data_IF_068978686229
#
_entry.id   IF_068978686229
#
_cell.length_a   1.000
_cell.length_b   1.000
_cell.length_c   1.000
_cell.angle_alpha   90.00
_cell.angle_beta   90.00
_cell.angle_gamma   90.00
#
_symmetry.space_group_name_H-M   'P 1'
#
loop_
_entity.id
_entity.type
_entity.pdbx_description
1 polymer ?
#
# COMPACT_ATOMS: atom_id res chain seq x y z
N UNK A 1 52.39 -93.11 -104.65
CA UNK A 1 53.28 -92.76 -103.74
C UNK A 1 53.31 -90.98 -104.00
N UNK A 2 53.54 -90.27 -102.99
CA UNK A 2 53.14 -89.24 -102.13
C UNK A 2 53.56 -88.06 -102.55
N UNK A 3 52.57 -86.48 -102.64
CA UNK A 3 52.99 -86.24 -101.13
C UNK A 3 52.06 -85.02 -100.79
N UNK A 4 51.23 -85.32 -99.91
CA UNK A 4 50.72 -83.84 -98.76
C UNK A 4 51.71 -82.58 -98.65
N UNK A 5 51.31 -81.41 -98.71
CA UNK A 5 51.71 -80.63 -97.96
C UNK A 5 50.52 -79.54 -97.47
N UNK A 6 50.49 -79.66 -96.32
CA UNK A 6 49.90 -78.82 -95.75
C UNK A 6 50.51 -77.02 -95.58
N UNK A 7 49.72 -76.12 -95.61
CA UNK A 7 50.65 -74.51 -95.25
C UNK A 7 50.99 -74.19 -93.72
N UNK A 8 52.15 -74.29 -93.82
CA UNK A 8 52.73 -73.86 -91.94
C UNK A 8 52.55 -72.48 -91.88
N UNK A 9 51.75 -72.47 -90.84
CA UNK A 9 51.37 -71.30 -89.82
C UNK A 9 52.92 -70.43 -89.47
N UNK A 10 53.30 -69.58 -89.51
CA UNK A 10 54.40 -68.82 -88.58
C UNK A 10 53.94 -68.75 -87.18
N UNK A 11 55.49 -68.79 -86.29
CA UNK A 11 55.04 -68.75 -84.89
C UNK A 11 54.59 -67.50 -84.24
N UNK A 12 54.01 -67.38 -83.31
CA UNK A 12 53.55 -65.82 -82.65
C UNK A 12 54.59 -65.06 -82.05
N UNK A 13 55.06 -63.91 -81.99
CA UNK A 13 56.20 -63.05 -82.03
C UNK A 13 55.94 -62.74 -80.26
N UNK A 14 57.03 -62.52 -79.55
CA UNK A 14 56.66 -62.84 -77.83
C UNK A 14 56.45 -60.79 -77.50
N UNK A 15 56.61 -60.25 -78.75
CA UNK A 15 55.80 -58.72 -78.69
C UNK A 15 53.93 -58.98 -78.98
N UNK A 16 53.46 -59.79 -79.99
CA UNK A 16 51.77 -59.91 -79.93
C UNK A 16 51.95 -60.39 -78.34
N UNK A 17 52.01 -61.63 -77.73
CA UNK A 17 51.99 -61.81 -76.47
C UNK A 17 52.24 -60.83 -75.30
N UNK A 18 53.17 -59.84 -75.16
CA UNK A 18 53.23 -58.73 -74.66
C UNK A 18 51.89 -57.66 -74.73
N UNK A 19 51.99 -57.48 -75.95
CA UNK A 19 50.96 -56.44 -76.72
C UNK A 19 48.96 -56.96 -76.16
N UNK A 20 48.92 -58.61 -76.24
CA UNK A 20 47.64 -58.77 -75.76
C UNK A 20 47.42 -59.08 -74.42
N UNK A 21 48.79 -59.63 -73.29
CA UNK A 21 48.78 -59.20 -71.75
C UNK A 21 48.80 -57.98 -71.13
N UNK A 22 49.23 -56.76 -72.02
CA UNK A 22 48.83 -55.35 -71.76
C UNK A 22 47.60 -54.85 -71.80
N UNK A 23 47.32 -55.49 -73.21
CA UNK A 23 45.51 -55.33 -73.67
C UNK A 23 44.65 -55.68 -72.58
N UNK A 24 45.29 -56.87 -72.25
CA UNK A 24 44.08 -57.45 -70.78
C UNK A 24 44.36 -57.03 -69.68
N UNK A 25 45.77 -56.97 -68.83
CA UNK A 25 45.77 -56.27 -67.55
C UNK A 25 46.11 -55.18 -67.75
N UNK A 26 45.45 -53.90 -68.36
CA UNK A 26 45.44 -53.09 -67.95
C UNK A 26 44.37 -52.61 -67.88
N UNK A 27 42.85 -53.30 -68.95
CA UNK A 27 41.58 -53.10 -68.34
C UNK A 27 41.15 -53.65 -67.33
N UNK A 28 41.85 -54.38 -66.87
CA UNK A 28 41.51 -55.60 -65.42
C UNK A 28 42.16 -54.43 -64.23
N UNK A 29 43.13 -53.40 -64.54
CA UNK A 29 43.60 -52.57 -63.01
C UNK A 29 43.00 -51.53 -63.71
N UNK A 30 42.49 -50.47 -64.34
CA UNK A 30 41.54 -49.45 -65.23
C UNK A 30 40.66 -49.75 -64.02
N UNK A 31 39.55 -50.38 -64.58
CA UNK A 31 38.13 -50.69 -64.39
C UNK A 31 38.12 -50.59 -63.10
N UNK A 32 38.54 -51.51 -61.90
CA UNK A 32 38.44 -51.26 -60.25
C UNK A 32 38.91 -49.39 -60.28
N UNK A 33 40.01 -48.48 -60.76
CA UNK A 33 40.46 -47.75 -60.46
C UNK A 33 39.50 -46.39 -61.10
N UNK A 34 38.81 -46.89 -62.11
CA UNK A 34 37.63 -45.95 -62.48
C UNK A 34 36.59 -45.81 -61.10
N UNK A 35 36.51 -46.92 -60.87
CA UNK A 35 35.44 -47.24 -60.02
C UNK A 35 35.28 -46.41 -58.70
N UNK A 36 36.55 -46.94 -57.95
CA UNK A 36 37.06 -46.27 -56.69
C UNK A 36 36.94 -44.65 -56.95
N UNK A 37 37.78 -44.08 -58.26
CA UNK A 37 37.69 -42.70 -58.42
C UNK A 37 36.01 -42.55 -58.25
N UNK A 38 35.40 -42.84 -59.24
CA UNK A 38 34.16 -42.40 -58.85
C UNK A 38 33.31 -42.44 -57.54
N UNK A 39 33.64 -43.23 -56.83
CA UNK A 39 33.43 -43.11 -55.49
C UNK A 39 33.60 -42.04 -54.66
N UNK A 40 34.86 -41.96 -54.76
CA UNK A 40 35.67 -40.79 -54.19
C UNK A 40 35.12 -39.45 -54.31
N UNK A 41 34.88 -39.05 -56.01
CA UNK A 41 33.87 -37.78 -56.27
C UNK A 41 32.39 -37.84 -55.75
N UNK A 42 31.65 -38.96 -55.78
CA UNK A 42 30.43 -38.92 -55.16
C UNK A 42 31.00 -38.32 -53.69
N UNK A 43 31.83 -39.26 -52.92
CA UNK A 43 31.83 -38.87 -51.17
C UNK A 43 32.30 -37.57 -51.23
N UNK A 44 33.55 -37.01 -52.22
CA UNK A 44 33.14 -35.38 -51.58
C UNK A 44 32.61 -34.45 -52.14
N UNK A 45 31.73 -35.01 -53.23
CA UNK A 45 30.25 -34.18 -53.19
C UNK A 45 29.65 -34.38 -52.14
N UNK A 46 29.34 -35.23 -51.41
CA UNK A 46 28.71 -35.47 -50.29
C UNK A 46 29.30 -34.84 -49.33
N UNK A 47 30.54 -34.94 -48.89
CA UNK A 47 31.49 -34.01 -47.79
C UNK A 47 30.91 -33.03 -47.97
N UNK A 48 31.26 -32.29 -49.06
CA UNK A 48 30.93 -30.76 -48.95
C UNK A 48 28.91 -30.01 -49.05
N UNK A 49 28.36 -30.98 -49.34
CA UNK A 49 26.65 -30.67 -48.92
C UNK A 49 26.84 -30.60 -47.29
N UNK A 50 27.43 -31.78 -46.95
CA UNK A 50 27.15 -32.11 -45.21
C UNK A 50 28.53 -30.88 -44.64
N UNK A 51 29.10 -30.22 -45.10
CA UNK A 51 30.28 -29.48 -44.14
C UNK A 51 29.42 -27.77 -44.74
N UNK A 52 28.61 -27.59 -45.58
CA UNK A 52 27.51 -26.72 -45.88
C UNK A 52 26.38 -26.87 -44.98
N UNK A 53 25.69 -27.96 -44.67
CA UNK A 53 24.80 -28.07 -43.71
C UNK A 53 25.13 -27.69 -42.19
N UNK A 54 26.46 -28.30 -41.84
CA UNK A 54 27.43 -27.99 -40.18
C UNK A 54 27.21 -26.44 -40.52
N UNK A 55 27.74 -26.12 -41.55
CA UNK A 55 28.31 -24.29 -41.53
C UNK A 55 26.48 -23.67 -41.11
N UNK A 56 25.91 -23.98 -42.38
CA UNK A 56 24.29 -23.60 -41.70
C UNK A 56 23.82 -23.70 -39.79
N UNK A 57 23.73 -24.51 -39.79
CA UNK A 57 23.41 -25.37 -38.34
C UNK A 57 24.02 -24.55 -37.12
N UNK A 58 25.50 -24.72 -37.82
CA UNK A 58 26.72 -23.85 -36.84
C UNK A 58 25.80 -22.55 -36.22
N UNK A 59 25.51 -21.62 -37.76
CA UNK A 59 25.31 -20.41 -37.62
C UNK A 59 24.28 -20.26 -36.85
N UNK A 60 22.89 -20.64 -37.06
CA UNK A 60 21.93 -21.18 -36.48
C UNK A 60 21.86 -21.33 -34.92
N UNK A 61 22.51 -22.01 -34.57
CA UNK A 61 22.77 -22.50 -33.64
C UNK A 61 23.58 -21.08 -32.37
N UNK A 62 24.50 -20.42 -33.30
CA UNK A 62 25.39 -19.06 -32.72
C UNK A 62 24.41 -18.21 -32.76
N UNK A 63 23.72 -18.13 -33.58
CA UNK A 63 21.99 -17.17 -33.58
C UNK A 63 21.35 -17.18 -32.59
N UNK A 64 21.06 -18.47 -32.41
CA UNK A 64 19.95 -18.98 -31.37
C UNK A 64 20.82 -18.81 -30.08
N UNK A 65 21.71 -19.03 -29.48
CA UNK A 65 22.13 -18.94 -28.32
C UNK A 65 22.95 -16.96 -28.35
N UNK A 66 22.74 -16.47 -29.08
CA UNK A 66 22.81 -15.10 -29.28
C UNK A 66 21.85 -14.42 -28.30
N UNK A 67 20.66 -14.91 -29.11
CA UNK A 67 19.40 -14.33 -28.48
C UNK A 67 18.90 -14.98 -27.09
N UNK A 68 19.59 -16.34 -27.06
CA UNK A 68 19.04 -16.27 -25.61
C UNK A 68 19.78 -15.64 -24.84
N UNK A 69 21.23 -15.18 -24.82
CA UNK A 69 21.95 -14.59 -23.69
C UNK A 69 21.13 -13.27 -23.67
N UNK A 70 21.04 -12.45 -24.68
CA UNK A 70 20.28 -11.33 -24.56
C UNK A 70 18.84 -11.56 -23.92
N UNK A 71 17.91 -12.42 -23.97
CA UNK A 71 16.66 -12.75 -23.53
C UNK A 71 17.36 -13.15 -21.78
N UNK A 72 18.00 -13.84 -21.79
CA UNK A 72 18.65 -13.77 -20.25
C UNK A 72 19.24 -12.71 -19.54
N UNK A 73 19.86 -11.55 -20.22
CA UNK A 73 20.20 -10.46 -19.69
C UNK A 73 18.91 -9.56 -19.28
N UNK A 74 18.26 -9.83 -20.10
CA UNK A 74 17.00 -8.53 -20.16
C UNK A 74 15.99 -9.30 -19.01
N UNK A 75 16.03 -10.82 -18.72
CA UNK A 75 15.31 -11.14 -17.65
C UNK A 75 16.30 -10.90 -16.56
N UNK A 76 17.13 -10.98 -16.15
CA UNK A 76 18.19 -10.69 -15.35
C UNK A 76 17.80 -9.24 -14.83
N UNK A 77 17.75 -8.23 -15.56
CA UNK A 77 17.33 -6.90 -15.30
C UNK A 77 16.18 -6.24 -14.85
N UNK A 78 15.33 -7.36 -15.05
CA UNK A 78 13.92 -7.02 -15.11
C UNK A 78 13.65 -7.60 -13.76
N UNK A 79 14.15 -8.84 -12.88
CA UNK A 79 14.17 -9.34 -12.03
C UNK A 79 15.21 -8.35 -10.52
N UNK A 80 16.00 -7.60 -11.20
CA UNK A 80 16.70 -7.02 -10.94
C UNK A 80 15.80 -5.49 -10.33
N UNK A 81 14.86 -5.12 -11.53
CA UNK A 81 14.02 -3.87 -11.21
C UNK A 81 13.17 -4.19 -9.91
N UNK A 82 12.40 -5.63 -10.39
CA UNK A 82 11.42 -6.16 -9.24
C UNK A 82 11.84 -6.18 -7.84
N UNK A 83 12.79 -6.82 -7.94
CA UNK A 83 13.64 -6.46 -6.52
C UNK A 83 13.59 -5.69 -6.11
N UNK A 84 14.43 -4.69 -6.38
CA UNK A 84 14.40 -3.07 -6.13
C UNK A 84 12.87 -2.23 -5.41
N UNK A 85 11.98 -2.90 -6.35
CA UNK A 85 10.56 -2.46 -6.32
C UNK A 85 9.56 -2.70 -5.12
N UNK A 86 10.17 -4.38 -4.76
CA UNK A 86 9.58 -5.44 -3.40
C UNK A 86 10.57 -4.65 -2.54
N UNK A 87 11.49 -4.56 -2.60
CA UNK A 87 12.44 -3.51 -1.32
C UNK A 87 11.75 -2.33 -0.80
N UNK A 88 11.26 -1.18 -1.59
CA UNK A 88 10.59 -0.18 -1.53
C UNK A 88 8.85 -0.24 -1.07
N UNK A 89 8.45 -1.11 -1.68
CA UNK A 89 7.07 -1.74 -0.99
C UNK A 89 7.34 -2.04 0.52
N UNK A 90 8.20 -2.77 0.81
CA UNK A 90 8.55 -3.76 2.05
C UNK A 90 8.45 -2.31 3.03
N UNK A 91 9.43 -1.61 2.71
CA UNK A 91 9.46 -0.05 3.78
C UNK A 91 8.77 0.68 3.65
N UNK A 92 7.76 1.26 2.76
CA UNK A 92 6.52 1.10 2.85
C UNK A 92 5.71 1.06 3.62
N UNK A 93 5.65 -0.36 3.88
CA UNK A 93 4.65 -1.18 4.40
C UNK A 93 4.98 -1.08 6.06
N UNK A 94 6.25 -1.11 6.20
CA UNK A 94 6.92 -1.02 7.73
C UNK A 94 6.63 0.14 8.07
N UNK A 95 6.67 1.29 7.56
CA UNK A 95 6.53 2.71 8.15
C UNK A 95 4.89 2.97 7.97
N UNK A 96 3.87 2.56 7.36
CA UNK A 96 3.41 2.67 7.19
C UNK A 96 2.15 1.49 8.24
N UNK A 97 2.94 0.60 8.44
CA UNK A 97 2.81 0.05 10.40
C UNK A 97 2.95 0.38 11.47
N UNK A 98 4.17 1.48 11.43
CA UNK A 98 4.37 2.13 12.81
C UNK A 98 3.43 3.38 12.71
N UNK A 99 3.32 3.86 11.76
CA UNK A 99 2.15 5.04 11.51
C UNK A 99 0.80 4.58 12.16
N UNK A 100 0.32 3.44 11.34
CA UNK A 100 -0.93 2.82 11.99
C UNK A 100 -0.92 2.26 13.48
N UNK A 101 0.20 1.89 14.42
CA UNK A 101 0.68 2.06 15.24
C UNK A 101 0.70 3.03 15.85
N UNK A 102 0.65 4.25 15.90
CA UNK A 102 0.66 5.75 16.46
C UNK A 102 -1.31 6.21 16.72
N UNK A 103 -1.08 5.91 15.56
CA UNK A 103 -2.95 6.14 15.14
C UNK A 103 -3.47 5.36 16.14
N UNK A 104 -3.24 4.33 16.84
CA UNK A 104 -4.06 3.54 17.75
C UNK A 104 -3.69 3.92 19.29
N UNK A 105 -2.10 4.24 19.64
CA UNK A 105 -2.44 4.75 20.86
C UNK A 105 -2.60 6.39 20.59
N UNK A 106 -2.87 7.31 19.73
CA UNK A 106 -3.71 8.18 20.09
C UNK A 106 -5.30 7.82 20.24
N UNK A 107 -5.80 7.00 19.39
CA UNK A 107 -7.24 6.60 19.56
C UNK A 107 -7.30 6.50 21.38
N UNK A 108 -6.06 5.44 21.68
CA UNK A 108 -6.69 4.73 23.16
C UNK A 108 -6.53 6.14 23.77
N UNK A 109 -5.48 7.53 23.66
CA UNK A 109 -5.01 8.34 24.73
C UNK A 109 -6.76 9.10 24.54
N UNK A 110 -7.14 9.42 23.69
CA UNK A 110 -8.55 10.21 23.16
C UNK A 110 -9.74 9.83 24.00
N UNK A 111 -10.05 8.03 23.56
CA UNK A 111 -10.67 7.61 24.59
C UNK A 111 -10.86 7.61 26.15
N UNK A 112 -9.56 7.68 26.68
CA UNK A 112 -8.88 8.22 27.98
C UNK A 112 -9.90 9.52 28.40
N UNK A 113 -9.16 10.53 27.48
CA UNK A 113 -9.56 12.11 27.74
C UNK A 113 -11.00 12.21 27.70
N UNK A 114 -12.02 10.97 26.42
CA UNK A 114 -13.33 11.59 26.60
C UNK A 114 -14.06 10.90 28.12
N UNK A 115 -13.04 9.90 28.59
CA UNK A 115 -13.73 9.50 29.65
C UNK A 115 -13.68 10.40 30.96
N UNK A 116 -12.61 10.84 30.76
CA UNK A 116 -12.43 11.95 32.18
C UNK A 116 -12.93 13.20 31.87
N UNK A 117 -13.65 13.46 30.73
CA UNK A 117 -14.67 14.46 30.79
C UNK A 117 -16.00 14.24 31.08
N UNK A 118 -16.54 13.08 30.67
CA UNK A 118 -17.60 12.23 31.13
C UNK A 118 -17.69 12.61 32.63
N UNK A 119 -16.38 12.65 33.19
CA UNK A 119 -16.82 12.23 34.71
C UNK A 119 -16.40 13.64 35.00
N UNK A 120 -15.95 14.07 34.55
CA UNK A 120 -16.09 16.13 35.15
C UNK A 120 -17.42 16.34 34.89
N UNK A 121 -17.88 16.27 33.33
CA UNK A 121 -19.19 16.84 32.87
C UNK A 121 -20.35 16.39 34.16
N UNK A 122 -20.47 15.25 34.72
CA UNK A 122 -21.01 14.73 35.67
C UNK A 122 -21.31 15.36 37.40
N UNK A 123 -19.78 15.26 37.73
CA UNK A 123 -19.57 15.85 38.72
C UNK A 123 -20.29 17.75 38.63
N UNK A 124 -20.21 18.20 37.44
CA UNK A 124 -20.64 19.65 37.38
C UNK A 124 -21.35 19.79 37.36
N UNK A 125 -22.27 18.46 36.72
CA UNK A 125 -24.00 18.95 36.87
C UNK A 125 -24.63 18.52 38.18
N UNK A 126 -23.71 17.83 39.46
CA UNK A 126 -24.18 17.07 40.22
C UNK A 126 -24.13 18.49 41.45
N UNK A 127 -23.06 19.32 41.05
CA UNK A 127 -22.46 20.58 42.12
C UNK A 127 -23.74 21.49 41.45
N UNK A 128 -24.16 21.97 40.20
CA UNK A 128 -24.82 22.97 39.90
C UNK A 128 -26.52 22.48 40.17
N UNK A 129 -26.56 21.12 40.50
CA UNK A 129 -27.81 20.60 41.03
C UNK A 129 -27.94 21.51 42.68
N UNK A 130 -26.61 21.01 43.31
CA UNK A 130 -26.48 21.41 44.89
C UNK A 130 -26.98 22.71 44.87
N UNK A 131 -25.98 23.37 44.15
CA UNK A 131 -26.00 25.04 44.27
C UNK A 131 -27.51 26.06 44.11
N UNK A 132 -28.63 25.12 42.74
CA UNK A 132 -29.81 24.96 42.72
C UNK A 132 -30.68 24.48 44.23
N UNK A 133 -30.43 23.44 44.68
CA UNK A 133 -30.79 23.42 45.80
C UNK A 133 -30.59 24.48 47.34
N UNK A 134 -29.34 24.68 47.52
CA UNK A 134 -28.92 25.95 48.20
C UNK A 134 -29.74 27.16 48.13
N UNK A 135 -29.52 27.39 46.58
CA UNK A 135 -30.62 29.18 46.50
C UNK A 135 -32.37 28.65 46.91
N UNK A 136 -32.51 27.43 46.29
CA UNK A 136 -33.85 27.18 46.96
C UNK A 136 -34.49 27.86 47.96
N UNK A 137 -33.55 26.99 49.18
CA UNK A 137 -32.70 27.60 50.29
C UNK A 137 -33.07 28.86 51.10
N UNK A 138 -32.04 29.08 50.35
CA UNK A 138 -31.69 30.55 50.64
C UNK A 138 -33.05 31.60 50.19
N UNK A 139 -33.76 31.12 49.32
CA UNK A 139 -34.90 32.22 48.83
C UNK A 139 -36.20 31.90 49.68
N UNK A 140 -36.40 30.47 50.68
CA UNK A 140 -37.39 30.39 51.45
C UNK A 140 -36.52 31.20 52.52
N UNK A 141 -35.37 31.00 53.17
CA UNK A 141 -35.22 31.87 54.05
C UNK A 141 -35.53 33.60 53.43
N UNK A 142 -34.85 34.52 52.24
CA UNK A 142 -35.53 35.40 52.09
C UNK A 142 -36.89 35.92 52.29
N UNK A 143 -37.95 35.10 51.95
CA UNK A 143 -39.48 34.88 52.42
C UNK A 143 -39.45 35.16 53.67
N UNK A 144 -38.82 34.20 54.55
CA UNK A 144 -39.12 33.82 56.08
C UNK A 144 -38.78 35.49 56.71
N UNK A 145 -37.90 36.05 56.17
CA UNK A 145 -36.99 37.51 56.45
C UNK A 145 -38.32 38.52 56.38
N UNK A 146 -38.49 38.53 54.73
CA UNK A 146 -39.21 39.44 54.78
C UNK A 146 -41.29 39.52 55.89
N UNK A 147 -41.38 38.41 55.26
CA UNK A 147 -42.83 37.92 56.97
C UNK A 147 -42.64 38.61 58.02
N UNK A 148 -41.27 38.41 58.70
CA UNK A 148 -40.35 38.78 59.99
C UNK A 148 -40.20 40.34 60.11
N UNK A 149 -39.50 40.57 59.13
CA UNK A 149 -39.62 42.51 58.77
C UNK A 149 -41.30 43.07 58.75
N UNK A 150 -42.40 42.43 58.15
CA UNK A 150 -43.36 42.62 57.91
C UNK A 150 -44.31 42.78 59.65
N UNK A 151 -43.93 41.78 60.17
CA UNK A 151 -44.72 41.23 61.41
C UNK A 151 -43.86 42.15 62.69
N UNK A 152 -42.77 42.30 62.11
CA UNK A 152 -42.37 43.66 63.43
C UNK A 152 -42.82 45.17 62.76
N UNK A 153 -43.01 45.42 61.62
CA UNK A 153 -43.69 46.59 61.52
C UNK A 153 -45.01 47.02 62.00
N UNK A 154 -45.70 45.87 61.87
CA UNK A 154 -47.34 45.81 62.63
C UNK A 154 -47.25 45.42 63.81
N UNK A 155 -46.19 45.17 64.67
CA UNK A 155 -46.02 45.06 66.41
C UNK A 155 -45.85 46.41 66.69
N UNK A 156 -45.04 47.45 65.72
CA UNK A 156 -44.59 48.67 66.17
C UNK A 156 -45.39 49.65 66.53
N UNK A 157 -46.29 49.12 65.16
CA UNK A 157 -47.54 50.25 64.90
C UNK A 157 -49.09 50.31 65.87
N UNK A 158 -48.43 48.54 66.21
CA UNK A 158 -49.56 48.37 67.45
C UNK A 158 -49.52 49.19 68.90
N UNK A 159 -48.56 49.28 69.03
CA UNK A 159 -47.35 49.79 70.07
C UNK A 159 -46.98 51.51 70.28
N UNK A 160 -47.79 52.21 69.09
CA UNK A 160 -47.80 53.69 69.10
C UNK A 160 -46.01 54.05 68.80
N UNK A 161 -45.03 52.76 68.55
CA UNK A 161 -43.95 53.36 67.55
C UNK A 161 -44.30 54.15 66.50
N UNK A 162 -43.74 55.66 66.37
CA UNK A 162 -44.07 56.22 64.70
C UNK A 162 -43.20 55.62 63.89
N UNK A 163 -43.51 55.26 62.93
CA UNK A 163 -42.13 54.24 61.66
C UNK A 163 -41.40 55.68 61.00
N UNK A 164 -40.16 55.39 61.33
CA UNK A 164 -39.15 56.31 61.17
C UNK A 164 -38.76 55.87 59.98
N UNK A 165 -38.49 56.74 58.59
CA UNK A 165 -37.57 55.96 57.82
C UNK A 165 -36.44 55.95 58.06
N UNK A 166 -35.59 54.76 57.79
CA UNK A 166 -33.79 54.45 58.50
C UNK A 166 -34.39 54.45 59.86
N UNK A 167 -34.96 53.38 60.45
CA UNK A 167 -34.35 53.55 61.72
C UNK A 167 -33.45 52.64 62.47
N UNK A 168 -32.67 52.40 63.31
CA UNK A 168 -31.61 51.32 63.41
C UNK A 168 -31.81 50.66 63.94
N UNK A 169 -33.08 49.90 64.57
CA UNK A 169 -33.81 48.60 64.83
C UNK A 169 -33.77 47.52 63.79
N UNK A 170 -33.34 47.88 62.35
CA UNK A 170 -33.20 46.73 61.54
C UNK A 170 -33.62 46.12 60.66
N UNK A 171 -35.28 46.47 60.66
CA UNK A 171 -36.20 46.11 59.97
C UNK A 171 -36.00 46.51 58.46
N UNK A 172 -35.63 47.33 58.29
CA UNK A 172 -34.91 47.84 56.68
C UNK A 172 -33.72 46.66 56.42
N UNK A 173 -33.00 46.49 57.29
CA UNK A 173 -31.64 45.73 57.13
C UNK A 173 -32.60 44.04 56.97
N UNK A 174 -33.72 43.89 57.52
CA UNK A 174 -34.24 42.65 57.32
C UNK A 174 -34.79 42.39 55.72
N UNK A 175 -35.64 43.14 55.73
CA UNK A 175 -36.33 43.76 54.25
C UNK A 175 -35.00 44.02 53.15
N UNK A 176 -34.33 44.55 52.92
CA UNK A 176 -33.08 44.92 52.58
C UNK A 176 -32.25 43.54 52.21
N UNK A 177 -31.89 42.39 53.00
CA UNK A 177 -31.41 40.80 53.32
C UNK A 177 -32.44 40.16 52.23
N UNK A 178 -33.81 40.33 52.62
CA UNK A 178 -34.87 39.19 51.80
C UNK A 178 -35.02 39.65 50.11
N UNK A 179 -34.74 41.32 50.06
CA UNK A 179 -34.99 41.64 48.65
C UNK A 179 -33.17 41.16 47.85
N UNK A 180 -32.31 41.13 48.68
CA UNK A 180 -30.81 40.36 48.69
C UNK A 180 -31.26 39.10 47.64
N UNK A 181 -31.67 38.06 48.73
CA UNK A 181 -31.73 36.80 48.41
C UNK A 181 -33.18 36.37 47.43
N UNK A 182 -34.15 37.04 47.26
CA UNK A 182 -34.97 37.07 45.97
C UNK A 182 -34.38 37.55 44.99
N UNK A 183 -33.30 38.88 45.05
CA UNK A 183 -32.81 38.98 44.21
C UNK A 183 -32.21 38.60 43.01
N UNK A 184 -31.42 37.37 43.64
CA UNK A 184 -30.37 36.19 43.09
C UNK A 184 -30.71 35.65 41.70
N UNK A 185 -32.36 35.15 41.69
CA UNK A 185 -32.99 34.78 40.60
C UNK A 185 -32.40 35.67 39.42
N UNK A 186 -32.37 36.94 38.75
CA UNK A 186 -32.40 37.85 37.76
C UNK A 186 -30.99 37.45 37.15
N UNK A 187 -29.39 37.22 38.24
CA UNK A 187 -28.15 37.14 38.03
C UNK A 187 -27.85 35.49 37.66
N UNK A 188 -28.88 34.89 37.97
CA UNK A 188 -28.68 32.96 37.26
C UNK A 188 -29.53 32.87 36.05
N UNK A 189 -30.71 33.63 35.81
CA UNK A 189 -31.66 33.36 34.21
C UNK A 189 -30.92 34.44 33.22
N UNK A 190 -30.20 35.53 33.46
CA UNK A 190 -29.58 36.22 32.10
C UNK A 190 -28.05 35.29 31.97
N UNK A 191 -27.27 34.66 32.52
CA UNK A 191 -26.24 33.74 32.23
C UNK A 191 -26.86 32.74 31.21
N UNK A 192 -27.99 32.19 31.27
CA UNK A 192 -28.42 30.89 30.42
C UNK A 192 -29.01 31.26 29.19
N UNK A 193 -29.43 32.64 28.90
CA UNK A 193 -29.88 33.37 27.62
C UNK A 193 -28.90 33.66 26.90
N UNK A 194 -27.38 34.33 27.14
CA UNK A 194 -26.65 34.38 25.90
C UNK A 194 -25.75 33.21 25.33
N UNK A 195 -25.84 32.16 25.15
CA UNK A 195 -25.38 30.70 24.96
C UNK A 195 -25.91 30.72 23.63
N UNK A 196 -26.98 30.98 23.07
CA UNK A 196 -27.74 30.53 21.41
C UNK A 196 -27.83 31.24 20.60
N UNK A 197 -26.85 32.64 20.68
CA UNK A 197 -26.59 33.00 19.42
C UNK A 197 -24.98 33.05 18.46
N UNK A 198 -24.53 32.68 17.60
CA UNK A 198 -23.25 32.42 17.27
C UNK A 198 -22.16 31.75 16.25
N UNK A 199 -23.17 30.35 15.72
CA UNK A 199 -22.22 29.75 14.86
C UNK A 199 -23.44 29.76 13.65
N UNK A 200 -22.84 30.58 12.90
CA UNK A 200 -23.09 31.01 11.41
C UNK A 200 -22.02 30.06 10.67
N UNK A 201 -21.92 29.04 10.16
CA UNK A 201 -20.80 28.49 9.16
C UNK A 201 -20.87 29.17 7.61
N UNK A 202 -19.57 29.65 7.33
CA UNK A 202 -19.85 29.77 6.25
C UNK A 202 -19.51 28.95 5.19
N UNK A 203 -20.06 27.99 4.71
CA UNK A 203 -19.96 27.08 3.40
C UNK A 203 -20.82 27.44 2.48
N UNK A 204 -20.08 27.98 1.23
CA UNK A 204 -20.74 27.52 -0.13
C UNK A 204 -19.87 28.90 -0.75
N UNK A 205 -18.77 28.54 -1.36
CA UNK A 205 -18.56 28.77 -2.80
C UNK A 205 -17.77 27.90 -3.53
N UNK A 206 -18.96 27.91 -4.55
CA UNK A 206 -18.14 27.25 -6.20
C UNK A 206 -17.04 27.46 -6.57
#
# INVERSE_FOLDING_TARGET
MPSNSQPTRPPPSRLTSVLILTAILTPLALVPYIAVRRHLLRLQTQLSKMDETRMTLRRDLKAALAMRKEEQEKVMGMIESVRKEVEVVRKEVEDTREDVGHVDRDVESLEGDVDEIRIDMRELVEENQRVKLQLSTLKELGQGLADVAAFMEEVEIHHGLAVKPNDGRGIDRIRKLAYKFEGLKMQANTSSEEKHHGETNPGEKC
#
